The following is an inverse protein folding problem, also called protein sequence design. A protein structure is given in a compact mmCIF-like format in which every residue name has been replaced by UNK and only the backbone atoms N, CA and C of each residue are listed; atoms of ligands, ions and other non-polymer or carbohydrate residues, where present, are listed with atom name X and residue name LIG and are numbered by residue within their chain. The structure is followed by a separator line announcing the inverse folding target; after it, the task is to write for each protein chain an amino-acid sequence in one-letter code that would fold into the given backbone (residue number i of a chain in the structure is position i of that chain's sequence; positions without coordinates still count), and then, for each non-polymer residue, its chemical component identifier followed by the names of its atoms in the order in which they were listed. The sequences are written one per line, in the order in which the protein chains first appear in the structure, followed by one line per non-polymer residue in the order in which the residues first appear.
data_IF_977981968843
#
_entry.id   IF_977981968843
#
_cell.length_a   1.000
_cell.length_b   1.000
_cell.length_c   1.000
_cell.angle_alpha   90.00
_cell.angle_beta   90.00
_cell.angle_gamma   90.00
#
_symmetry.space_group_name_H-M   'P 1'
#
loop_
_entity.id
_entity.type
_entity.pdbx_description
1 polymer ?
#
# COMPACT_ATOMS: atom_id res chain seq x y z
N UNK A 1 5.11 -3.10 -7.23
CA UNK A 1 5.45 -3.10 -5.69
C UNK A 1 6.56 -4.86 -5.52
N UNK A 2 6.06 -5.78 -6.01
CA UNK A 2 6.52 -7.00 -5.80
C UNK A 2 7.79 -7.08 -6.45
N UNK A 3 7.78 -6.96 -7.33
CA UNK A 3 9.07 -7.22 -8.68
C UNK A 3 10.10 -5.87 -8.23
N UNK A 4 10.00 -4.80 -7.55
CA UNK A 4 10.47 -3.96 -7.22
C UNK A 4 11.25 -4.40 -6.14
N UNK A 5 10.55 -5.35 -4.83
CA UNK A 5 11.31 -5.61 -3.91
C UNK A 5 12.17 -6.89 -4.00
N UNK A 6 11.77 -7.20 -4.79
CA UNK A 6 12.51 -9.22 -5.08
C UNK A 6 14.24 -8.56 -5.98
N UNK A 7 13.92 -7.50 -6.45
CA UNK A 7 14.77 -7.38 -7.26
C UNK A 7 16.19 -6.42 -5.76
N UNK A 8 15.76 -5.21 -5.43
CA UNK A 8 16.14 -4.40 -4.26
C UNK A 8 16.56 -5.37 -3.44
N UNK A 9 15.61 -6.11 -2.75
CA UNK A 9 16.25 -6.57 -1.13
C UNK A 9 16.74 -8.01 -1.76
N UNK A 10 18.22 -7.88 -0.84
CA UNK A 10 19.24 -8.89 -1.02
C UNK A 10 19.24 -10.04 -0.69
N UNK A 11 17.88 -10.25 0.43
CA UNK A 11 17.74 -11.60 0.68
C UNK A 11 16.25 -12.32 0.46
N UNK A 12 15.74 -11.25 -0.34
CA UNK A 12 14.72 -12.02 -1.16
C UNK A 12 14.68 -12.13 -2.40
N UNK A 13 14.59 -14.12 -2.67
CA UNK A 13 15.37 -14.34 -3.98
C UNK A 13 13.44 -14.74 -4.68
N UNK A 14 12.44 -15.34 -4.24
CA UNK A 14 11.44 -14.82 -5.23
C UNK A 14 10.13 -14.80 -4.37
N UNK A 15 9.36 -13.85 -4.48
CA UNK A 15 7.52 -13.98 -3.72
C UNK A 15 6.97 -14.23 -4.60
N UNK A 16 5.72 -14.96 -3.89
CA UNK A 16 4.71 -15.89 -4.77
C UNK A 16 3.90 -15.41 -3.60
N UNK A 17 2.18 -15.20 -4.36
CA UNK A 17 0.81 -14.72 -4.20
C UNK A 17 0.24 -15.49 -4.29
N UNK A 18 -0.44 -16.40 -3.37
CA UNK A 18 -0.98 -17.50 -3.60
C UNK A 18 -3.34 -17.19 -3.44
N UNK A 19 -4.04 -18.00 -3.48
CA UNK A 19 -4.83 -18.01 -3.18
C UNK A 19 -5.50 -16.42 -3.86
N UNK A 20 -5.50 -16.03 -5.04
CA UNK A 20 -5.99 -15.03 -5.53
C UNK A 20 -7.49 -15.44 -6.32
N UNK A 21 -8.67 -15.58 -5.30
CA UNK A 21 -10.13 -15.81 -6.10
C UNK A 21 -10.87 -15.02 -5.95
N UNK A 22 -11.18 -14.68 -6.51
CA UNK A 22 -12.19 -13.60 -6.78
C UNK A 22 -13.29 -13.61 -5.76
N UNK A 23 -13.11 -12.57 -5.13
CA UNK A 23 -14.19 -12.39 -3.91
C UNK A 23 -13.44 -13.20 -2.66
N UNK A 24 -12.77 -13.81 -2.39
CA UNK A 24 -12.73 -14.70 -1.16
C UNK A 24 -11.22 -14.60 -0.86
N UNK A 25 -10.33 -13.41 -1.29
CA UNK A 25 -9.05 -13.04 -1.00
C UNK A 25 -8.89 -12.84 0.61
N UNK A 26 -8.41 -13.77 1.60
CA UNK A 26 -8.17 -13.78 2.75
C UNK A 26 -6.55 -13.32 2.90
N UNK A 27 -6.38 -12.28 3.12
CA UNK A 27 -5.00 -11.67 3.23
C UNK A 27 -4.80 -11.86 4.94
N UNK A 28 -3.42 -12.39 5.06
CA UNK A 28 -2.71 -12.34 6.60
C UNK A 28 -3.25 -11.01 7.33
N UNK A 29 -3.37 -9.88 6.69
CA UNK A 29 -3.31 -8.15 7.14
C UNK A 29 -4.68 -8.50 7.86
N UNK A 30 -5.37 -9.01 7.03
CA UNK A 30 -7.41 -8.83 7.64
C UNK A 30 -7.39 -9.08 9.08
N UNK A 31 -6.91 -10.22 9.89
CA UNK A 31 -6.64 -10.67 11.03
C UNK A 31 -6.24 -8.95 11.92
N UNK A 32 -5.02 -8.58 11.66
CA UNK A 32 -4.41 -7.37 11.74
C UNK A 32 -5.56 -6.08 12.10
N UNK A 33 -5.91 -6.05 11.31
CA UNK A 33 -7.38 -5.09 10.65
C UNK A 33 -8.59 -4.63 11.26
N UNK A 34 -8.87 -6.04 11.39
CA UNK A 34 -9.61 -6.56 12.47
C UNK A 34 -9.49 -6.42 13.71
N UNK A 35 -8.57 -7.34 14.38
CA UNK A 35 -8.15 -6.46 16.14
C UNK A 35 -7.82 -5.45 16.03
N UNK A 36 -7.12 -4.44 15.05
CA UNK A 36 -6.46 -2.75 15.02
C UNK A 36 -8.24 -2.23 15.89
N UNK A 37 -9.62 -2.55 14.76
CA UNK A 37 -10.73 -1.45 14.29
C UNK A 37 -11.40 -2.29 15.23
N UNK A 38 -11.18 -3.32 16.31
CA UNK A 38 -11.59 -3.53 17.76
C UNK A 38 -11.37 -2.76 19.06
N UNK A 39 -10.29 -2.46 18.95
CA UNK A 39 -9.23 -2.00 19.59
C UNK A 39 -9.69 -0.37 19.69
N UNK A 40 -9.77 -0.07 18.35
CA UNK A 40 -10.62 1.87 18.04
C UNK A 40 -11.42 2.00 18.69
N UNK A 41 -12.46 0.95 18.51
CA UNK A 41 -14.24 0.76 18.52
C UNK A 41 -14.29 0.71 20.46
N UNK A 42 -12.73 0.19 20.96
CA UNK A 42 -13.61 0.10 22.59
C UNK A 42 -12.60 1.24 23.22
N UNK A 43 -11.85 2.19 22.63
CA UNK A 43 -10.94 3.38 23.06
C UNK A 43 -11.78 4.34 23.24
N UNK A 44 -12.63 4.51 22.13
CA UNK A 44 -13.93 5.34 22.05
C UNK A 44 -13.14 7.27 21.14
N UNK A 45 -12.72 7.81 22.07
CA UNK A 45 -12.84 9.57 20.85
C UNK A 45 -11.20 9.50 21.08
N UNK A 46 -10.96 9.21 19.74
CA UNK A 46 -9.68 10.07 19.53
C UNK A 46 -9.75 10.86 18.56
N UNK A 47 -8.68 12.01 19.23
CA UNK A 47 -8.30 13.15 19.20
C UNK A 47 -7.52 13.61 18.00
N UNK A 48 -6.62 13.13 17.98
CA UNK A 48 -5.18 13.12 17.20
C UNK A 48 -4.51 12.04 17.03
N UNK A 49 -4.28 11.84 15.65
CA UNK A 49 -3.44 10.64 15.17
C UNK A 49 -2.07 10.15 16.01
N UNK A 50 -1.52 10.31 17.17
CA UNK A 50 -0.08 10.10 17.38
C UNK A 50 -1.10 9.23 18.68
N UNK A 51 -2.45 9.60 19.05
CA UNK A 51 -2.90 8.44 20.13
C UNK A 51 -2.82 7.24 19.44
N UNK A 52 -3.16 6.76 17.88
CA UNK A 52 -3.62 5.58 17.15
C UNK A 52 -2.12 4.68 17.74
N UNK A 53 -0.93 5.16 18.00
CA UNK A 53 0.37 4.47 18.05
C UNK A 53 -0.07 3.29 19.01
N UNK A 54 -0.15 3.59 20.04
CA UNK A 54 -0.56 2.81 21.23
C UNK A 54 -1.31 1.95 20.77
N UNK A 55 -2.66 2.50 20.80
CA UNK A 55 -3.75 1.77 20.13
C UNK A 55 -3.28 0.44 19.29
N UNK A 56 -2.69 0.79 18.36
CA UNK A 56 -2.43 -0.05 17.38
C UNK A 56 -1.28 -1.31 18.15
N UNK A 57 -0.81 -0.68 18.44
CA UNK A 57 0.81 -1.65 19.40
C UNK A 57 -0.28 -2.61 20.73
N UNK A 58 -1.22 -2.17 20.97
CA UNK A 58 -1.77 -3.11 21.74
C UNK A 58 -2.90 -3.52 21.72
N UNK A 59 -3.21 -3.81 20.36
CA UNK A 59 -4.52 -4.05 19.95
C UNK A 59 -4.35 -5.48 19.57
N UNK A 60 -3.51 -6.20 20.11
CA UNK A 60 -2.77 -7.43 19.50
C UNK A 60 -2.51 -8.01 21.50
N UNK A 61 -3.17 -8.79 22.36
CA UNK A 61 -2.81 -9.17 23.73
C UNK A 61 -1.69 -9.69 23.69
N UNK A 62 -1.18 -11.17 22.67
CA UNK A 62 -0.09 -11.56 23.02
C UNK A 62 0.85 -11.40 21.59
N UNK A 63 2.32 -10.67 21.52
CA UNK A 63 3.17 -9.89 20.71
C UNK A 63 2.29 -8.74 19.93
N UNK A 64 2.44 -8.05 21.05
CA UNK A 64 2.03 -6.29 20.56
C UNK A 64 2.66 -6.04 19.17
N UNK A 65 1.34 -5.50 18.24
CA UNK A 65 2.55 -5.19 16.82
C UNK A 65 3.48 -3.59 16.73
N UNK A 66 4.32 -4.09 15.95
CA UNK A 66 5.47 -2.94 15.83
C UNK A 66 5.00 -1.85 14.88
N UNK A 67 4.65 -0.84 15.69
CA UNK A 67 3.79 0.41 15.11
C UNK A 67 5.17 1.22 14.59
N UNK A 68 5.08 1.65 13.36
CA UNK A 68 6.01 2.63 12.35
C UNK A 68 5.01 3.33 11.57
N UNK A 69 5.17 5.15 12.15
CA UNK A 69 5.05 6.52 11.89
C UNK A 69 5.57 6.33 10.34
N UNK A 70 4.75 6.24 9.70
CA UNK A 70 5.23 7.18 8.31
C UNK A 70 4.90 8.45 7.92
N UNK A 71 5.90 9.08 6.77
CA UNK A 71 5.78 10.28 6.66
C UNK A 71 5.54 10.53 4.88
N UNK A 72 5.40 11.57 4.31
CA UNK A 72 4.57 11.88 3.14
C UNK A 72 6.16 11.40 1.97
N UNK A 73 7.27 11.61 2.90
CA UNK A 73 8.45 11.02 1.54
C UNK A 73 8.57 9.73 1.36
N UNK A 74 8.07 8.60 2.62
CA UNK A 74 8.32 7.29 2.40
C UNK A 74 7.12 6.75 1.19
N UNK A 75 6.07 7.41 0.94
CA UNK A 75 5.60 7.02 -0.04
C UNK A 75 6.23 6.70 -1.52
N UNK A 76 6.09 6.09 -2.21
CA UNK A 76 6.73 5.54 -3.62
C UNK A 76 5.37 5.76 -4.82
N UNK A 77 5.86 6.18 -5.85
CA UNK A 77 5.13 6.12 -7.19
C UNK A 77 4.96 4.74 -7.64
N UNK A 78 4.29 3.96 -7.16
CA UNK A 78 4.23 1.87 -8.18
C UNK A 78 3.21 2.67 -9.07
N UNK A 79 2.28 3.29 -9.07
CA UNK A 79 1.36 3.29 -10.30
C UNK A 79 2.09 3.89 -12.19
N UNK A 80 3.08 5.39 -11.73
CA UNK A 80 3.69 5.50 -12.62
C UNK A 80 4.71 4.21 -12.84
N UNK A 81 5.19 3.72 -12.41
CA UNK A 81 6.30 2.43 -12.90
C UNK A 81 5.23 1.55 -13.26
N UNK A 82 4.39 1.03 -12.99
CA UNK A 82 3.23 0.03 -13.02
C UNK A 82 2.92 0.46 -14.76
N UNK A 83 2.76 1.25 -15.07
CA UNK A 83 2.29 2.04 -16.44
C UNK A 83 4.19 1.81 -17.34
N UNK A 84 4.97 2.47 -17.03
CA UNK A 84 6.18 2.09 -17.33
C UNK A 84 6.68 0.54 -17.53
N UNK A 85 6.06 -0.74 -16.99
CA UNK A 85 5.95 -1.43 -16.67
C UNK A 85 5.29 -2.37 -17.58
N UNK A 86 3.79 -1.48 -18.35
CA UNK A 86 2.91 -2.04 -19.01
C UNK A 86 2.32 -3.15 -18.23
N UNK A 87 2.39 -2.91 -17.28
CA UNK A 87 1.56 -3.99 -16.38
C UNK A 87 -0.05 -3.73 -16.56
N UNK A 88 -0.72 -2.57 -16.82
CA UNK A 88 -1.82 -2.60 -17.38
C UNK A 88 -2.09 -2.84 -18.25
N UNK A 89 -1.55 -2.87 -19.31
CA UNK A 89 -1.61 -2.90 -21.03
C UNK A 89 -1.68 -3.84 -21.35
N UNK A 90 -0.73 -5.12 -20.75
CA UNK A 90 -0.46 -6.67 -20.98
C UNK A 90 -2.08 -7.00 -21.54
N UNK A 91 -1.98 -7.72 -22.30
CA UNK A 91 -3.14 -8.02 -23.08
C UNK A 91 -2.86 -9.85 -23.44
N UNK A 92 -1.74 -10.14 -23.68
CA UNK A 92 -1.35 -11.67 -23.77
C UNK A 92 0.21 -11.81 -22.90
N UNK A 93 0.42 -13.34 -23.00
CA UNK A 93 1.61 -13.94 -22.50
C UNK A 93 2.49 -14.01 -23.38
N UNK A 94 3.76 -14.43 -23.08
CA UNK A 94 4.84 -14.99 -24.04
C UNK A 94 4.66 -15.36 -25.09
N UNK A 95 3.42 -16.52 -24.96
CA UNK A 95 2.79 -17.34 -25.88
C UNK A 95 1.95 -16.98 -26.50
N UNK A 96 1.32 -15.85 -26.48
CA UNK A 96 0.83 -15.22 -27.47
C UNK A 96 -1.24 -15.63 -26.90
N UNK A 97 -1.22 -16.40 -25.89
CA UNK A 97 -2.72 -16.71 -25.31
C UNK A 97 -2.87 -15.24 -24.33
N UNK A 98 -4.13 -15.39 -24.46
CA UNK A 98 -5.32 -13.88 -23.62
C UNK A 98 -4.94 -14.15 -22.30
N UNK A 99 -4.81 -13.04 -21.57
CA UNK A 99 -4.49 -12.93 -20.30
C UNK A 99 -5.49 -11.92 -19.59
N UNK A 100 -6.33 -12.51 -19.28
CA UNK A 100 -7.33 -12.08 -18.01
C UNK A 100 -6.85 -12.53 -16.84
N UNK A 101 -6.65 -11.11 -16.18
CA UNK A 101 -6.12 -10.50 -14.27
C UNK A 101 -6.65 -11.44 -13.44
N UNK A 102 -8.03 -11.27 -13.73
CA UNK A 102 -9.05 -11.10 -12.75
C UNK A 102 -9.34 -13.22 -12.92
N UNK A 103 -8.67 -13.90 -13.43
CA UNK A 103 -8.13 -15.51 -13.56
C UNK A 103 -6.94 -15.92 -12.56
N UNK A 104 -6.27 -14.86 -13.05
CA UNK A 104 -4.78 -15.74 -11.54
C UNK A 104 -5.34 -15.86 -10.64
N UNK A 105 -4.96 -16.85 -10.16
CA UNK A 105 -4.71 -17.86 -8.96
C UNK A 105 -3.33 -17.75 -8.01
N UNK A 106 -2.62 -17.66 -8.88
CA UNK A 106 -1.21 -17.60 -8.16
C UNK A 106 0.14 -16.46 -9.32
N UNK A 107 0.76 -15.77 -8.27
CA UNK A 107 1.31 -14.75 -9.22
C UNK A 107 2.68 -14.52 -8.33
N UNK A 108 3.63 -15.20 -8.43
CA UNK A 108 5.06 -14.96 -8.76
C UNK A 108 5.97 -14.16 -9.18
N UNK A 109 6.47 -13.57 -8.85
CA UNK A 109 8.15 -12.69 -9.17
C UNK A 109 9.63 -13.38 -8.67
N UNK A 110 10.50 -13.51 -9.40
CA UNK A 110 11.64 -14.07 -9.35
C UNK A 110 13.28 -13.47 -9.62
N UNK A 111 13.94 -13.26 -8.43
CA UNK A 111 14.94 -12.50 -9.31
C UNK A 111 15.78 -12.71 -9.59
N UNK A 112 15.83 -13.56 -10.42
CA UNK A 112 17.08 -14.62 -11.53
C UNK A 112 15.89 -13.44 -13.14
N UNK A 113 14.99 -13.45 -13.21
CA UNK A 113 14.38 -12.90 -13.97
C UNK A 113 13.29 -11.59 -13.69
N UNK A 114 14.39 -10.24 -13.84
CA UNK A 114 13.86 -9.51 -13.64
C UNK A 114 12.57 -8.38 -14.11
N UNK A 115 12.45 -8.81 -15.24
CA UNK A 115 11.57 -7.87 -16.40
C UNK A 115 10.30 -9.17 -16.50
N UNK A 116 10.46 -10.32 -16.13
CA UNK A 116 9.18 -11.30 -16.05
C UNK A 116 7.96 -11.27 -14.56
N UNK A 117 6.85 -11.12 -15.24
CA UNK A 117 5.94 -12.31 -13.87
C UNK A 117 5.66 -13.59 -14.65
N UNK A 118 5.46 -14.14 -13.35
CA UNK A 118 4.93 -15.42 -13.43
C UNK A 118 3.06 -15.59 -13.07
N UNK A 119 2.16 -16.40 -13.84
CA UNK A 119 1.09 -16.66 -13.02
C UNK A 119 0.44 -17.77 -13.54
N UNK A 120 -0.17 -18.66 -12.84
CA UNK A 120 -1.43 -19.47 -12.93
C UNK A 120 -2.37 -18.90 -12.78
N UNK A 121 -3.90 -19.83 -13.75
CA UNK A 121 -4.92 -19.18 -13.58
C UNK A 121 -5.96 -20.47 -12.60
N UNK A 122 -4.86 -21.66 -13.03
CA UNK A 122 -5.80 -22.84 -11.86
C UNK A 122 -4.66 -23.10 -11.07
N UNK A 123 -4.84 -23.39 -9.65
CA UNK A 123 -3.98 -24.82 -8.54
C UNK A 123 -3.45 -26.00 -9.41
N UNK A 124 -3.83 -26.82 -10.48
CA UNK A 124 -4.16 -27.88 -10.94
C UNK A 124 -3.22 -27.70 -12.16
N UNK A 125 -2.62 -26.11 -12.40
CA UNK A 125 -1.61 -25.90 -13.18
C UNK A 125 -0.27 -26.41 -12.64
N UNK A 126 0.26 -27.14 -13.70
CA UNK A 126 1.53 -27.79 -13.00
C UNK A 126 2.56 -26.48 -13.27
N UNK A 127 2.89 -25.81 -14.69
CA UNK A 127 3.22 -24.77 -15.45
C UNK A 127 2.70 -23.99 -15.16
N UNK A 128 4.23 -23.05 -14.60
CA UNK A 128 3.55 -20.93 -15.24
C UNK A 128 3.59 -20.73 -16.15
N UNK A 129 2.43 -19.87 -16.27
CA UNK A 129 2.43 -18.76 -18.23
C UNK A 129 3.53 -17.52 -17.53
N UNK A 130 4.17 -16.89 -18.21
CA UNK A 130 5.08 -16.06 -18.44
C UNK A 130 4.31 -14.93 -19.05
N UNK A 131 4.68 -13.57 -18.83
CA UNK A 131 4.46 -11.88 -19.26
C UNK A 131 5.73 -11.58 -18.86
N UNK A 132 6.75 -11.09 -20.26
CA UNK A 132 7.33 -10.22 -20.25
C UNK A 132 7.42 -8.82 -20.25
N UNK A 133 7.62 -8.22 -19.29
CA UNK A 133 7.43 -6.55 -18.66
C UNK A 133 7.53 -5.61 -19.78
N UNK A 134 8.88 -5.74 -19.98
CA UNK A 134 9.87 -4.13 -20.40
C UNK A 134 9.73 -4.86 -22.24
N UNK A 135 10.24 -3.35 -23.06
CA UNK A 135 10.14 -3.77 -24.30
C UNK A 135 11.73 -4.16 -24.53
N UNK A 136 12.27 -4.88 -25.29
CA UNK A 136 13.91 -4.69 -25.29
C UNK A 136 14.74 -3.61 -25.67
N UNK A 137 14.31 -2.71 -25.62
CA UNK A 137 14.90 -1.33 -26.19
C UNK A 137 15.20 -0.52 -25.06
N UNK A 138 14.11 -0.69 -23.85
CA UNK A 138 14.13 0.01 -22.38
C UNK A 138 15.10 -0.29 -21.53
N UNK A 139 15.91 -1.25 -22.01
CA UNK A 139 16.89 -1.96 -21.25
C UNK A 139 18.45 -1.06 -20.65
N UNK A 140 18.65 0.07 -21.90
CA UNK A 140 19.59 1.21 -20.96
C UNK A 140 19.59 1.94 -20.08
N UNK A 141 18.27 1.89 -19.60
CA UNK A 141 17.75 2.90 -18.57
C UNK A 141 17.17 2.16 -17.19
N UNK A 142 18.11 2.48 -16.28
CA UNK A 142 18.23 1.81 -14.78
C UNK A 142 16.68 1.81 -14.22
N UNK A 143 15.69 2.28 -14.92
CA UNK A 143 14.77 2.95 -14.42
C UNK A 143 13.22 2.31 -13.65
N UNK A 144 13.83 0.93 -12.93
CA UNK A 144 12.73 0.25 -12.24
C UNK A 144 12.84 0.31 -10.86
N UNK A 145 12.88 2.23 -10.33
CA UNK A 145 12.99 2.63 -9.19
C UNK A 145 11.86 3.69 -8.67
N UNK A 146 10.89 3.35 -8.09
CA UNK A 146 9.56 4.05 -8.12
C UNK A 146 9.91 5.29 -7.46
N UNK A 147 9.71 6.65 -8.42
CA UNK A 147 9.60 8.28 -7.72
C UNK A 147 9.34 8.11 -6.43
N UNK A 148 9.34 9.41 -6.05
CA UNK A 148 8.28 9.55 -4.75
C UNK A 148 6.78 10.29 -5.01
N UNK A 149 6.30 9.51 -4.59
CA UNK A 149 4.46 9.73 -4.61
C UNK A 149 4.09 11.37 -4.23
N UNK A 150 4.58 11.84 -2.96
CA UNK A 150 4.55 12.58 -2.54
C UNK A 150 6.00 13.70 -2.55
N UNK A 151 6.51 14.94 -3.46
CA UNK A 151 7.21 16.54 -2.72
C UNK A 151 7.16 16.84 -1.79
N UNK A 152 6.09 16.62 -0.99
CA UNK A 152 5.12 17.53 -0.35
C UNK A 152 4.24 17.37 0.32
N UNK A 153 4.20 17.65 2.09
CA UNK A 153 3.05 16.93 2.67
C UNK A 153 1.67 17.20 2.02
N UNK A 154 0.40 15.93 1.77
CA UNK A 154 -0.40 16.07 1.01
C UNK A 154 -1.66 17.67 1.63
N UNK A 155 -1.70 18.28 1.35
CA UNK A 155 -2.62 19.40 1.65
C UNK A 155 -4.33 18.77 1.56
N UNK A 156 -5.28 18.93 2.64
CA UNK A 156 -6.28 19.13 3.27
C UNK A 156 -6.88 20.49 2.30
N UNK A 157 -8.25 19.76 2.15
CA UNK A 157 -8.98 21.00 1.64
C UNK A 157 -9.52 21.98 2.84
N UNK A 158 -9.81 22.98 2.18
CA UNK A 158 -10.39 24.21 3.23
C UNK A 158 -11.49 24.12 3.81
N UNK A 159 -12.79 23.16 3.42
CA UNK A 159 -13.49 22.97 3.58
C UNK A 159 -13.43 21.85 4.95
N UNK A 160 -12.24 20.74 4.94
CA UNK A 160 -11.95 19.80 5.87
C UNK A 160 -11.51 20.45 6.84
N UNK A 161 -10.56 21.72 6.83
CA UNK A 161 -9.57 22.53 7.75
C UNK A 161 -10.47 23.27 8.13
N UNK A 162 -11.49 23.84 7.91
CA UNK A 162 -12.55 24.91 8.56
C UNK A 162 -13.29 24.09 9.62
N UNK A 163 -13.72 22.62 9.24
CA UNK A 163 -14.36 21.62 10.02
C UNK A 163 -13.60 21.15 10.81
N UNK A 164 -12.51 21.20 10.79
CA UNK A 164 -11.57 20.69 12.06
C UNK A 164 -11.31 21.40 13.36
N UNK A 165 -10.97 22.78 12.18
CA UNK A 165 -10.77 24.03 13.66
C UNK A 165 -12.14 23.84 14.09
N UNK A 166 -13.38 24.26 13.50
CA UNK A 166 -14.92 24.16 14.46
C UNK A 166 -14.55 23.24 15.87
N UNK A 167 -13.93 21.83 15.66
CA UNK A 167 -14.20 21.41 16.71
C UNK A 167 -13.32 21.67 17.79
N UNK A 168 -11.96 22.46 17.55
CA UNK A 168 -10.87 23.63 18.63
C UNK A 168 -11.81 24.80 18.93
N UNK A 169 -12.68 25.49 17.84
CA UNK A 169 -12.90 26.94 18.43
C UNK A 169 -14.58 27.30 18.56
N UNK A 170 -15.22 26.19 18.90
CA UNK A 170 -16.63 26.16 19.18
C UNK A 170 -17.12 26.52 20.47
N UNK A 171 -17.86 27.41 20.93
CA UNK A 171 -18.35 27.33 21.92
C UNK A 171 -18.22 26.51 23.27
N UNK A 172 -18.25 25.05 22.89
CA UNK A 172 -17.73 23.90 23.60
C UNK A 172 -17.34 23.34 22.77
N UNK A 173 -15.67 23.68 22.74
CA UNK A 173 -14.60 22.40 21.97
C UNK A 173 -14.55 21.56 22.52
N UNK A 174 -14.40 20.29 21.78
CA UNK A 174 -14.51 19.31 21.45
C UNK A 174 -12.91 18.82 21.94
N UNK A 175 -12.06 19.47 21.35
CA UNK A 175 -10.25 19.58 21.63
C UNK A 175 -9.91 20.51 22.56
N UNK A 176 -9.24 20.43 23.55
CA UNK A 176 -9.39 21.64 24.42
C UNK A 176 -7.66 21.47 25.18
N UNK A 177 -7.31 20.82 25.05
CA UNK A 177 -5.70 20.43 25.21
C UNK A 177 -4.78 21.12 24.21
N UNK A 178 -4.06 22.19 24.61
CA UNK A 178 -3.20 22.84 23.94
C UNK A 178 -2.84 22.42 22.69
N UNK A 179 -1.60 21.34 22.92
CA UNK A 179 -0.93 20.41 21.75
C UNK A 179 -1.52 20.01 20.91
N UNK A 180 -2.97 19.67 20.87
CA UNK A 180 -3.94 18.68 19.88
C UNK A 180 -4.55 20.08 19.28
N UNK A 181 -4.79 21.11 19.65
CA UNK A 181 -5.35 22.19 18.79
C UNK A 181 -4.13 23.02 18.30
N UNK A 182 -2.50 23.11 19.10
CA UNK A 182 -1.40 23.49 17.64
C UNK A 182 -1.29 22.54 16.49
N UNK A 183 -1.74 20.79 16.92
CA UNK A 183 -1.73 19.92 15.55
C UNK A 183 -2.57 20.49 14.80
N UNK A 184 -3.85 20.90 15.21
CA UNK A 184 -4.88 21.09 14.06
C UNK A 184 -4.60 22.74 13.23
N UNK A 185 -4.03 23.48 13.83
CA UNK A 185 -3.79 24.61 13.34
C UNK A 185 -2.38 24.60 12.52
N UNK A 186 -1.61 23.33 12.97
CA UNK A 186 -0.30 23.31 12.01
C UNK A 186 -0.56 22.78 10.82
N UNK A 187 -1.85 22.04 10.31
CA UNK A 187 -2.15 20.94 8.93
C UNK A 187 -1.49 22.09 7.94
N UNK A 188 -1.20 21.65 7.00
CA UNK A 188 -1.20 21.66 5.36
C UNK A 188 -2.39 21.80 4.65
N UNK A 189 -3.13 23.23 4.29
CA UNK A 189 -4.33 23.00 3.84
C UNK A 189 -4.02 24.40 2.16
N UNK A 190 -5.33 24.21 1.26
CA UNK A 190 -5.16 25.04 0.22
C UNK A 190 -5.97 26.37 1.06
N UNK A 191 -5.37 27.06 0.16
CA UNK A 191 -5.95 28.70 0.27
C UNK A 191 -7.58 28.85 0.28
#
# INVERSE_FOLDING_TARGET
MLLHSVQNLGNIKRIKLLYFEAYHGQSEGDSAHSAISTAIERVGDLLVPSQLIPVFRLARRKNPYSVHTLQHSDFQDYKTLANHLRIRSVREDDQGHDVVWLDMREVMVQKTDRDKLFFKTSHQQESYRSITLKRKWLSALDCNMPSKLYSKPPKISKEKYDDLMSLCKAPLPMVRVAEYVSFFESLPHSS
#
